data_IF_497203357346
#
_entry.id   IF_497203357346
#
_cell.length_a   1.000
_cell.length_b   1.000
_cell.length_c   1.000
_cell.angle_alpha   90.00
_cell.angle_beta   90.00
_cell.angle_gamma   90.00
#
_symmetry.space_group_name_H-M   'P 1'
#
loop_
_entity.id
_entity.type
_entity.pdbx_description
1 polymer ?
#
# COMPACT_ATOMS: atom_id res chain seq x y z
N UNK A 1 5.92 34.23 -42.52
CA UNK A 1 5.58 33.42 -41.26
C UNK A 1 6.48 32.16 -40.58
N UNK A 2 6.77 31.52 -41.27
CA UNK A 2 7.88 31.23 -41.23
C UNK A 2 9.16 31.52 -39.86
N UNK A 3 9.72 32.70 -40.36
CA UNK A 3 10.79 32.94 -39.20
C UNK A 3 10.35 33.89 -37.91
N UNK A 4 9.00 34.33 -38.10
CA UNK A 4 8.07 34.49 -36.59
C UNK A 4 8.41 33.30 -35.86
N UNK A 5 7.40 32.07 -36.32
CA UNK A 5 7.53 30.58 -35.56
C UNK A 5 8.72 30.61 -35.15
N UNK A 6 10.08 30.04 -35.82
CA UNK A 6 11.23 29.74 -35.51
C UNK A 6 11.73 31.01 -33.74
N UNK A 7 11.67 31.94 -34.25
CA UNK A 7 12.03 33.04 -33.22
C UNK A 7 11.19 32.47 -31.50
N UNK A 8 10.10 32.20 -31.55
CA UNK A 8 9.00 32.02 -30.91
C UNK A 8 9.52 30.55 -29.94
N UNK A 9 9.38 29.27 -31.43
CA UNK A 9 10.23 28.08 -30.38
C UNK A 9 11.51 28.05 -29.81
N UNK A 10 12.57 28.75 -30.49
CA UNK A 10 13.99 29.14 -29.42
C UNK A 10 13.66 30.06 -28.26
N UNK A 11 12.61 31.22 -28.06
CA UNK A 11 12.39 31.68 -26.85
C UNK A 11 12.16 30.43 -25.55
N UNK A 12 11.09 29.74 -26.31
CA UNK A 12 10.72 28.47 -25.66
C UNK A 12 11.34 27.83 -25.00
N UNK A 13 12.34 27.30 -25.83
CA UNK A 13 13.65 26.40 -25.02
C UNK A 13 14.83 27.46 -24.34
N UNK A 14 14.77 28.80 -24.52
CA UNK A 14 15.53 29.53 -23.60
C UNK A 14 14.78 29.43 -22.43
N UNK A 15 13.93 29.80 -21.81
CA UNK A 15 13.34 29.65 -21.04
C UNK A 15 12.73 28.38 -20.16
N UNK A 16 12.86 27.80 -20.67
CA UNK A 16 13.02 25.81 -19.69
C UNK A 16 13.80 25.66 -18.75
N UNK A 17 13.77 26.72 -17.86
CA UNK A 17 14.72 26.01 -16.87
C UNK A 17 14.37 25.07 -16.16
N UNK A 18 14.24 24.09 -16.32
CA UNK A 18 13.87 22.59 -15.13
C UNK A 18 14.91 23.04 -14.17
N UNK A 19 14.06 23.09 -12.78
CA UNK A 19 14.29 23.39 -10.86
C UNK A 19 14.44 21.55 -10.36
N UNK A 20 15.28 20.86 -9.94
CA UNK A 20 15.00 19.68 -9.36
C UNK A 20 15.08 20.11 -8.18
N UNK A 21 13.76 20.08 -7.86
CA UNK A 21 13.26 20.01 -6.33
C UNK A 21 13.84 19.19 -5.27
N UNK A 22 14.83 18.90 -5.14
CA UNK A 22 15.94 18.15 -4.43
C UNK A 22 15.31 18.40 -2.36
N UNK A 23 14.46 18.02 -2.20
CA UNK A 23 14.22 17.68 -0.96
C UNK A 23 15.56 17.29 0.46
N UNK A 24 16.39 18.20 1.01
CA UNK A 24 17.46 17.80 1.76
C UNK A 24 16.70 16.51 2.55
N UNK A 25 17.05 15.46 2.62
CA UNK A 25 16.16 14.65 3.82
C UNK A 25 16.06 14.90 4.90
N UNK A 26 14.81 14.91 5.34
CA UNK A 26 14.48 15.78 6.83
C UNK A 26 15.57 14.95 8.11
N UNK A 27 16.15 15.65 8.54
CA UNK A 27 16.45 15.33 9.52
C UNK A 27 15.52 15.11 10.94
N UNK A 28 15.45 13.52 11.43
CA UNK A 28 14.65 13.43 12.52
C UNK A 28 15.24 14.30 13.89
N UNK A 29 14.63 14.75 13.98
CA UNK A 29 14.74 15.20 15.53
C UNK A 29 14.39 14.27 17.10
N UNK A 30 13.44 14.10 16.78
CA UNK A 30 12.59 13.60 17.88
C UNK A 30 12.13 11.96 16.94
N UNK A 31 12.29 11.36 18.41
CA UNK A 31 11.22 9.47 17.56
C UNK A 31 10.12 9.30 19.01
N UNK A 32 8.41 9.80 18.89
CA UNK A 32 7.59 9.72 19.87
C UNK A 32 6.91 7.82 19.52
N UNK A 33 6.94 7.30 20.10
CA UNK A 33 6.36 6.09 19.89
C UNK A 33 4.72 6.20 20.35
N UNK A 34 3.79 6.29 19.04
CA UNK A 34 2.72 6.45 19.82
C UNK A 34 1.73 5.05 19.83
N UNK A 35 2.10 3.86 19.53
CA UNK A 35 1.51 2.65 20.01
C UNK A 35 2.55 1.72 19.90
N UNK A 36 2.69 0.33 20.91
CA UNK A 36 3.09 -0.83 21.24
C UNK A 36 1.77 -1.45 20.73
N UNK A 37 2.23 -3.14 19.96
CA UNK A 37 1.38 -3.89 19.42
C UNK A 37 2.23 -5.21 20.29
N UNK A 38 2.00 -5.82 21.35
CA UNK A 38 2.55 -7.42 21.93
C UNK A 38 1.43 -8.24 20.84
N UNK A 39 2.31 -8.95 19.92
CA UNK A 39 1.76 -10.05 19.76
C UNK A 39 2.22 -11.61 20.28
N UNK A 40 0.99 -12.29 20.12
CA UNK A 40 1.47 -13.61 20.59
C UNK A 40 1.95 -14.54 19.00
N UNK A 41 1.79 -14.05 18.10
CA UNK A 41 2.87 -14.74 16.93
C UNK A 41 3.74 -13.71 16.44
N UNK A 42 4.66 -14.72 15.34
CA UNK A 42 5.82 -13.65 14.65
C UNK A 42 4.96 -12.92 14.04
N UNK A 43 5.59 -11.20 13.68
CA UNK A 43 5.24 -10.65 12.55
C UNK A 43 6.06 -10.48 11.29
N UNK A 44 5.63 -10.70 10.17
CA UNK A 44 6.43 -10.39 9.02
C UNK A 44 6.45 -9.02 8.60
N UNK A 45 5.32 -8.67 7.61
CA UNK A 45 4.73 -7.35 7.55
C UNK A 45 3.96 -6.73 8.23
N UNK A 46 3.55 -4.89 8.18
CA UNK A 46 2.59 -3.77 8.99
C UNK A 46 2.39 -3.28 8.09
N UNK A 47 1.33 -2.77 7.90
CA UNK A 47 1.08 -1.11 7.36
C UNK A 47 -0.40 -0.30 8.15
N UNK A 48 0.07 1.36 8.44
CA UNK A 48 -0.80 1.64 9.16
C UNK A 48 -2.11 2.47 8.62
N UNK A 49 -2.65 2.28 8.65
CA UNK A 49 -3.95 3.73 8.31
C UNK A 49 -4.48 4.62 9.46
N UNK A 50 -4.02 5.96 8.99
CA UNK A 50 -4.05 7.31 9.88
C UNK A 50 -5.21 7.65 9.59
N UNK A 51 -5.89 7.21 8.94
CA UNK A 51 -7.64 7.51 8.85
C UNK A 51 -8.25 7.28 9.51
N UNK A 52 -8.37 5.57 9.64
CA UNK A 52 -8.85 4.85 10.58
C UNK A 52 -8.22 4.25 11.65
N UNK A 53 -7.09 4.97 12.20
CA UNK A 53 -6.14 4.50 12.97
C UNK A 53 -5.91 2.99 13.24
N UNK A 54 -5.71 2.53 11.83
CA UNK A 54 -6.20 0.67 12.03
C UNK A 54 -4.98 0.49 11.98
N UNK A 55 -3.84 -0.55 12.28
CA UNK A 55 -2.42 -1.22 11.81
C UNK A 55 -3.25 -2.68 11.48
N UNK A 56 -2.99 -2.92 10.06
CA UNK A 56 -2.90 -4.58 9.85
C UNK A 56 -1.04 -4.99 9.86
N UNK A 57 -1.59 -6.50 10.06
CA UNK A 57 0.08 -7.08 10.74
C UNK A 57 -0.18 -8.70 9.88
N UNK A 58 0.76 -9.01 9.14
CA UNK A 58 0.99 -10.14 8.31
C UNK A 58 1.09 -11.19 9.51
N UNK A 59 1.06 -12.30 9.61
CA UNK A 59 1.65 -13.15 10.06
C UNK A 59 2.58 -14.18 9.37
N UNK A 60 3.85 -14.21 10.08
CA UNK A 60 4.71 -14.85 9.14
C UNK A 60 4.31 -16.42 9.27
N UNK A 61 4.88 -17.01 8.00
CA UNK A 61 4.64 -18.63 7.51
C UNK A 61 2.74 -18.67 7.35
N UNK A 62 2.03 -18.14 7.66
CA UNK A 62 1.00 -17.80 7.59
C UNK A 62 0.14 -16.98 6.43
N UNK A 63 -1.53 -17.29 5.79
CA UNK A 63 -2.00 -16.56 5.19
C UNK A 63 -2.70 -15.69 6.03
N UNK A 64 -2.21 -15.32 7.26
CA UNK A 64 -3.40 -14.24 8.02
C UNK A 64 -3.10 -13.09 7.89
N UNK A 65 -3.99 -11.95 8.19
CA UNK A 65 -3.38 -10.76 8.24
C UNK A 65 -4.41 -10.33 9.74
N UNK A 66 -4.02 -9.39 10.75
CA UNK A 66 -4.49 -9.53 12.08
C UNK A 66 -4.67 -8.08 12.31
N UNK A 67 -6.03 -7.56 12.38
CA UNK A 67 -6.65 -5.87 12.30
C UNK A 67 -6.41 -5.16 13.44
N UNK A 68 -6.17 -4.56 14.03
CA UNK A 68 -5.44 -3.89 15.28
C UNK A 68 -6.45 -2.10 15.41
N UNK A 69 -7.30 -1.88 16.18
CA UNK A 69 -7.71 -0.84 16.42
C UNK A 69 -6.96 -0.13 17.91
N UNK A 70 -7.52 1.27 18.35
CA UNK A 70 -6.72 1.69 19.37
C UNK A 70 -6.99 0.77 20.72
N UNK A 71 -8.12 -0.08 20.81
CA UNK A 71 -8.11 -1.05 21.91
C UNK A 71 -7.94 -2.08 21.86
N UNK A 72 -7.07 -2.70 20.68
CA UNK A 72 -6.44 -3.65 20.42
C UNK A 72 -6.63 -4.27 19.00
N UNK A 73 -6.66 -5.64 19.24
CA UNK A 73 -6.41 -6.76 18.12
C UNK A 73 -8.44 -6.74 17.83
N UNK A 74 -9.15 -6.59 16.54
CA UNK A 74 -10.85 -6.76 16.22
C UNK A 74 -11.02 -7.30 15.27
N UNK A 75 -10.07 -8.03 14.66
CA UNK A 75 -10.31 -8.99 13.44
C UNK A 75 -9.31 -9.44 13.00
N UNK A 76 -9.25 -10.45 12.29
CA UNK A 76 -8.55 -10.82 11.28
C UNK A 76 -9.15 -11.19 9.80
N UNK A 77 -8.11 -11.83 9.26
CA UNK A 77 -9.05 -12.14 7.71
C UNK A 77 -7.52 -13.13 7.06
N UNK A 78 -7.94 -14.12 6.51
CA UNK A 78 -7.43 -14.90 5.71
C UNK A 78 -7.40 -16.33 6.10
N UNK A 79 -6.23 -16.83 6.22
CA UNK A 79 -6.22 -18.74 6.13
C UNK A 79 -5.84 -19.34 5.11
N UNK A 80 -5.21 -20.28 5.07
CA UNK A 80 -5.17 -21.29 3.60
C UNK A 80 -5.84 -21.53 2.78
N UNK A 81 -5.90 -21.14 1.58
CA UNK A 81 -7.34 -21.76 0.69
C UNK A 81 -8.18 -21.16 -0.29
N UNK A 82 -8.60 -21.40 -0.84
CA UNK A 82 -9.48 -20.42 -1.95
C UNK A 82 -11.18 -19.77 -1.15
N UNK A 83 -11.10 -18.83 -1.93
CA UNK A 83 -12.45 -17.69 -1.40
C UNK A 83 -12.19 -16.69 -1.46
N UNK A 84 -13.07 -15.47 -0.98
CA UNK A 84 -13.25 -14.38 -0.49
C UNK A 84 -12.44 -13.69 0.30
N UNK A 85 -12.82 -14.63 1.29
CA UNK A 85 -12.04 -13.99 2.49
C UNK A 85 -10.32 -14.87 3.12
N UNK A 86 -9.58 -15.50 1.99
CA UNK A 86 -8.89 -16.90 2.23
C UNK A 86 -7.80 -16.12 1.06
N UNK A 87 -6.43 -17.10 1.25
CA UNK A 87 -5.18 -16.71 0.26
C UNK A 87 -4.87 -18.20 0.16
N UNK A 88 -4.36 -18.35 -1.36
CA UNK A 88 -3.54 -19.69 -1.60
C UNK A 88 -2.24 -18.97 -1.22
N UNK A 89 -1.68 -18.25 -1.69
CA UNK A 89 -0.39 -17.71 -1.10
C UNK A 89 -0.36 -16.20 -1.19
N UNK A 90 -0.82 -15.42 0.78
CA UNK A 90 -0.66 -14.24 0.85
C UNK A 90 1.26 -13.76 0.95
N UNK A 91 1.21 -12.96 -0.23
CA UNK A 91 2.85 -12.31 -0.28
C UNK A 91 3.00 -11.08 0.70
N UNK A 92 1.69 -10.19 0.02
CA UNK A 92 1.88 -8.45 0.23
C UNK A 92 0.62 -7.82 0.70
N UNK A 93 1.21 -7.12 2.19
CA UNK A 93 0.22 -5.92 2.10
C UNK A 93 0.24 -4.42 2.20
N UNK A 94 0.01 -3.57 1.61
CA UNK A 94 -0.13 -2.08 1.60
C UNK A 94 -1.71 -1.38 1.36
N UNK A 95 -1.70 -0.01 1.97
CA UNK A 95 -2.67 0.73 2.52
C UNK A 95 -2.79 1.47 0.77
N UNK A 96 -3.80 1.44 0.09
CA UNK A 96 -4.55 1.84 -0.75
C UNK A 96 -4.45 3.41 -0.64
N UNK A 97 -5.02 4.78 -1.71
CA UNK A 97 -5.16 6.17 -1.50
C UNK A 97 -6.34 6.38 -0.96
N UNK A 98 -7.43 5.49 -0.70
CA UNK A 98 -8.89 5.38 0.15
C UNK A 98 -8.56 5.42 1.19
N UNK A 99 -7.46 4.53 2.04
CA UNK A 99 -7.42 4.16 3.09
C UNK A 99 -7.73 2.52 3.41
N UNK A 100 -8.12 2.17 2.29
CA UNK A 100 -8.13 0.70 2.11
C UNK A 100 -7.45 -0.36 2.23
N UNK A 101 -7.42 -1.44 2.89
CA UNK A 101 -5.86 -2.58 2.94
C UNK A 101 -6.22 -3.33 1.55
N UNK A 102 -5.23 -3.06 0.89
CA UNK A 102 -4.62 -4.23 -0.26
C UNK A 102 -3.93 -5.29 -0.07
N UNK A 103 -4.22 -6.56 -0.07
CA UNK A 103 -3.63 -7.91 0.15
C UNK A 103 -2.85 -8.70 -1.51
N UNK A 104 -1.52 -8.79 -1.82
CA UNK A 104 -1.65 -10.09 -2.98
C UNK A 104 -1.72 -11.07 -2.53
N UNK A 105 -2.48 -12.12 -3.16
CA UNK A 105 -2.84 -13.59 -3.41
C UNK A 105 -1.43 -13.48 -4.22
N UNK A 106 0.03 -14.02 -4.31
CA UNK A 106 0.43 -14.20 -5.41
C UNK A 106 0.42 -15.65 -6.09
N UNK A 107 -0.13 -16.61 -5.72
CA UNK A 107 -0.25 -17.49 -6.53
C UNK A 107 -1.74 -17.80 -6.93
N UNK A 108 -2.73 -17.02 -6.50
CA UNK A 108 -3.95 -16.71 -7.34
C UNK A 108 -3.74 -15.75 -8.16
N UNK A 109 -2.90 -15.13 -8.31
CA UNK A 109 -2.57 -13.21 -9.32
C UNK A 109 -3.70 -12.71 -8.74
N UNK A 110 -3.77 -13.04 -7.51
CA UNK A 110 -5.12 -11.67 -7.65
C UNK A 110 -4.63 -10.76 -6.55
N UNK A 111 -5.26 -9.03 -6.88
CA UNK A 111 -5.08 -8.25 -5.74
C UNK A 111 -6.61 -8.20 -5.04
N UNK A 112 -6.76 -8.34 -3.61
CA UNK A 112 -7.93 -8.22 -2.50
C UNK A 112 -8.16 -6.99 -1.90
N UNK A 113 -8.61 -6.26 -2.00
CA UNK A 113 -9.14 -5.17 -1.47
C UNK A 113 -9.87 -4.89 -0.39
N UNK A 114 -9.80 -4.73 0.81
CA UNK A 114 -10.43 -4.82 1.98
C UNK A 114 -10.77 -3.38 2.66
N UNK A 115 -11.64 -3.05 3.51
CA UNK A 115 -11.82 -2.27 4.34
C UNK A 115 -11.33 -2.09 5.94
N UNK A 116 -11.20 -1.66 6.96
CA UNK A 116 -10.49 -1.19 8.03
C UNK A 116 -10.96 -2.49 9.01
N UNK A 117 -12.09 -2.64 8.81
CA UNK A 117 -13.05 -3.86 9.61
C UNK A 117 -12.67 -5.26 8.94
N UNK A 118 -12.14 -5.31 7.90
CA UNK A 118 -11.67 -6.72 7.52
C UNK A 118 -13.02 -6.84 6.32
N UNK A 119 -13.80 -6.68 5.93
CA UNK A 119 -14.74 -7.02 4.75
C UNK A 119 -13.98 -6.87 3.36
N UNK A 120 -14.20 -7.68 2.54
CA UNK A 120 -13.90 -7.70 0.90
C UNK A 120 -14.61 -6.44 0.50
N UNK A 121 -14.05 -5.71 -0.25
CA UNK A 121 -14.99 -4.72 -0.89
C UNK A 121 -14.50 -4.87 -2.54
N UNK A 122 -13.16 -5.08 -3.04
CA UNK A 122 -12.76 -5.51 -4.53
C UNK A 122 -12.12 -6.59 -4.82
N UNK A 123 -11.98 -7.26 -5.94
CA UNK A 123 -10.83 -7.87 -6.28
C UNK A 123 -10.41 -7.68 -7.34
N UNK A 124 -9.14 -7.77 -8.08
CA UNK A 124 -8.86 -7.75 -9.62
C UNK A 124 -8.14 -8.87 -9.59
N UNK A 125 -8.17 -9.19 -10.78
CA UNK A 125 -7.18 -10.84 -11.35
C UNK A 125 -5.91 -9.83 -12.40
N UNK A 126 -5.10 -10.41 -11.37
CA UNK A 126 -3.60 -10.13 -12.27
C UNK A 126 -3.80 -10.82 -13.43
N UNK A 127 -4.28 -11.76 -13.94
CA UNK A 127 -3.71 -12.96 -14.89
C UNK A 127 -4.20 -12.55 -16.51
N UNK A 128 -5.25 -11.27 -16.76
CA UNK A 128 -5.02 -10.39 -17.77
C UNK A 128 -4.27 -9.12 -17.78
N UNK A 129 -3.40 -8.95 -16.40
CA UNK A 129 -2.57 -8.09 -17.18
C UNK A 129 -0.96 -9.08 -17.56
N UNK A 130 -0.73 -8.83 -18.83
CA UNK A 130 0.27 -9.62 -19.81
C UNK A 130 1.79 -9.48 -18.68
N UNK A 131 2.62 -10.44 -18.24
CA UNK A 131 4.04 -10.10 -18.10
C UNK A 131 4.39 -9.14 -18.49
N UNK A 132 5.16 -8.43 -17.70
CA UNK A 132 5.81 -7.15 -17.77
C UNK A 132 7.22 -7.55 -19.05
#
# INVERSE_FOLDING_TARGET
MLKKISLLLIFVLLTGCSYLNQQAMRKIKNIRILRSIDTSYVPHDCCYSAVHNTVFVMQEGSNIVHIYSSTGEKNMIGGLGFGKNKFSKLSDITISPDANLLILDSFEKSIKKFDWEGSLIAEIQLKEFGRP
#
